data_IF_318387176535
#
_entry.id   IF_318387176535
#
_cell.length_a   1.000
_cell.length_b   1.000
_cell.length_c   1.000
_cell.angle_alpha   90.00
_cell.angle_beta   90.00
_cell.angle_gamma   90.00
#
_symmetry.space_group_name_H-M   'P 1'
#
loop_
_entity.id
_entity.type
_entity.pdbx_description
1 polymer ?
#
# COMPACT_ATOMS: atom_id res chain seq x y z
N UNK A 1 -16.41 -9.00 -9.61
CA UNK A 1 -15.90 -8.71 -8.41
C UNK A 1 -15.18 -7.23 -8.93
N UNK A 2 -15.56 -5.88 -8.41
CA UNK A 2 -14.72 -4.74 -8.82
C UNK A 2 -13.28 -4.32 -7.73
N UNK A 3 -12.28 -4.26 -8.64
CA UNK A 3 -11.00 -4.52 -8.06
C UNK A 3 -10.72 -3.04 -8.23
N UNK A 4 -10.35 -2.15 -6.98
CA UNK A 4 -10.13 -0.78 -7.09
C UNK A 4 -8.50 -0.77 -7.79
N UNK A 5 -8.51 -0.40 -8.57
CA UNK A 5 -6.73 -0.03 -9.16
C UNK A 5 -6.37 1.01 -8.96
N UNK A 6 -5.00 0.81 -8.37
CA UNK A 6 -4.01 2.00 -7.99
C UNK A 6 -2.78 1.68 -8.71
N UNK A 7 -2.81 3.01 -9.39
CA UNK A 7 -1.51 2.88 -10.97
C UNK A 7 -0.58 3.94 -10.30
N UNK A 8 0.82 3.24 -10.26
CA UNK A 8 1.85 3.60 -9.78
C UNK A 8 2.60 4.16 -11.69
N UNK A 9 2.81 5.26 -11.90
CA UNK A 9 3.43 5.42 -12.85
C UNK A 9 4.89 5.02 -13.11
N UNK A 10 5.21 5.10 -14.47
CA UNK A 10 6.74 4.52 -14.39
C UNK A 10 7.91 5.08 -13.89
N UNK A 11 8.42 4.04 -13.16
CA UNK A 11 9.72 4.58 -12.20
C UNK A 11 10.98 4.26 -13.08
N UNK A 12 11.38 5.12 -13.32
CA UNK A 12 13.05 4.55 -13.31
C UNK A 12 13.99 4.22 -12.51
N UNK A 13 14.41 3.03 -12.83
CA UNK A 13 15.54 2.29 -11.73
C UNK A 13 16.83 3.23 -10.75
N UNK A 14 17.03 4.32 -11.80
CA UNK A 14 18.23 5.05 -11.51
C UNK A 14 17.59 5.94 -10.20
N UNK A 15 16.10 6.63 -10.51
CA UNK A 15 15.83 7.64 -10.03
C UNK A 15 15.20 6.56 -8.36
N UNK A 16 14.73 5.53 -8.53
CA UNK A 16 14.44 5.09 -7.25
C UNK A 16 15.58 4.42 -6.78
N UNK A 17 17.24 4.50 -7.13
CA UNK A 17 18.19 4.16 -6.25
C UNK A 17 18.99 5.23 -6.17
N UNK A 18 18.34 6.24 -6.31
CA UNK A 18 18.66 7.94 -5.94
C UNK A 18 18.05 8.38 -4.27
N UNK A 19 16.69 7.74 -5.04
CA UNK A 19 15.50 8.49 -4.26
C UNK A 19 15.21 7.55 -3.04
N UNK A 20 15.73 6.34 -3.25
CA UNK A 20 15.00 5.38 -2.44
C UNK A 20 13.36 4.53 -2.18
N UNK A 21 12.70 5.97 -2.94
CA UNK A 21 11.13 5.60 -2.86
C UNK A 21 10.94 6.27 -3.96
N UNK A 22 9.64 6.16 -4.98
CA UNK A 22 8.85 6.86 -5.63
C UNK A 22 7.87 7.70 -4.54
N UNK A 23 7.35 8.56 -5.81
CA UNK A 23 5.88 9.56 -5.45
C UNK A 23 5.29 8.60 -5.22
N UNK A 24 4.37 9.23 -3.96
CA UNK A 24 3.10 8.69 -3.47
C UNK A 24 2.13 8.45 -4.21
N UNK A 25 1.51 7.55 -4.17
CA UNK A 25 0.04 7.20 -5.21
C UNK A 25 -1.01 7.48 -4.26
N UNK A 26 -2.05 8.32 -4.18
CA UNK A 26 -2.73 8.67 -3.26
C UNK A 26 -3.85 6.95 -3.04
N UNK A 27 -4.76 6.44 -2.24
CA UNK A 27 -5.52 5.47 -1.91
C UNK A 27 -6.30 6.16 -1.17
N UNK A 28 -7.83 5.83 -1.35
CA UNK A 28 -8.59 6.52 -0.54
C UNK A 28 -10.03 5.50 -0.56
N UNK A 29 -9.88 4.63 1.00
CA UNK A 29 -10.99 4.09 1.43
C UNK A 29 -12.76 5.25 1.78
N UNK A 30 -13.44 4.81 0.60
CA UNK A 30 -14.49 5.48 0.69
C UNK A 30 -15.84 4.52 1.55
N UNK A 31 -16.34 5.03 2.80
CA UNK A 31 -17.46 4.10 3.58
C UNK A 31 -18.45 5.05 2.85
N UNK A 32 -19.39 4.06 2.42
CA UNK A 32 -20.92 4.54 2.00
C UNK A 32 -21.99 3.95 2.56
N UNK A 33 -23.47 4.73 2.66
CA UNK A 33 -24.62 4.19 3.37
C UNK A 33 -24.19 3.58 4.74
N UNK A 34 -23.36 4.52 5.64
CA UNK A 34 -23.31 4.58 7.00
C UNK A 34 -24.12 4.45 7.99
N UNK A 35 -25.15 3.82 8.16
CA UNK A 35 -26.42 4.12 9.08
C UNK A 35 -26.89 3.90 10.32
N UNK A 36 -25.22 3.35 11.15
CA UNK A 36 -24.87 3.68 12.24
C UNK A 36 -25.51 4.97 12.99
N UNK A 37 -24.33 4.72 14.21
CA UNK A 37 -24.92 6.15 15.58
C UNK A 37 -24.12 7.28 14.92
N UNK A 38 -23.82 8.65 15.59
CA UNK A 38 -23.43 9.64 15.12
C UNK A 38 -21.87 9.64 14.59
N UNK A 39 -21.42 8.09 15.39
CA UNK A 39 -19.91 8.09 15.17
C UNK A 39 -19.65 6.89 14.85
N UNK A 40 -18.64 6.22 14.09
CA UNK A 40 -17.79 5.60 14.16
C UNK A 40 -16.62 5.78 13.98
N UNK A 41 -15.70 4.38 14.80
CA UNK A 41 -14.13 4.02 14.53
C UNK A 41 -14.34 2.83 13.74
N UNK A 42 -13.23 2.87 12.76
CA UNK A 42 -13.25 1.90 11.76
C UNK A 42 -11.68 1.53 11.89
N UNK A 43 -11.28 0.62 11.86
CA UNK A 43 -10.06 0.15 11.68
C UNK A 43 -9.87 -0.98 10.60
N UNK A 44 -8.80 -0.34 9.68
CA UNK A 44 -8.54 -0.89 8.55
C UNK A 44 -7.05 -1.25 8.74
N UNK A 45 -7.07 -3.00 8.62
CA UNK A 45 -5.99 -3.32 8.01
C UNK A 45 -5.92 -4.11 7.05
N UNK A 46 -4.04 -4.17 6.44
CA UNK A 46 -3.94 -5.01 4.92
C UNK A 46 -3.00 -5.87 5.07
N UNK A 47 -4.25 -6.93 4.66
CA UNK A 47 -3.11 -8.34 4.19
C UNK A 47 -2.72 -8.82 2.44
N UNK A 48 -1.61 -9.34 2.67
CA UNK A 48 -0.94 -9.63 0.60
C UNK A 48 0.25 -10.87 1.16
N UNK A 49 0.96 -10.80 0.26
CA UNK A 49 2.48 -11.86 0.30
C UNK A 49 3.15 -10.60 0.51
N UNK A 50 3.97 -11.04 1.24
CA UNK A 50 5.28 -9.49 1.93
C UNK A 50 6.43 -9.94 0.86
N UNK A 51 7.20 -8.93 0.39
CA UNK A 51 8.24 -8.71 -0.06
C UNK A 51 9.41 -9.49 1.03
N UNK A 52 10.00 -10.70 0.20
CA UNK A 52 11.27 -11.65 1.53
C UNK A 52 12.09 -11.41 2.21
N UNK A 53 12.84 -10.04 1.32
CA UNK A 53 13.57 -8.79 1.38
C UNK A 53 13.30 -7.44 2.10
N UNK A 54 12.15 -7.28 2.18
CA UNK A 54 11.37 -6.09 2.74
C UNK A 54 10.49 -6.34 3.57
N UNK A 55 10.42 -6.67 4.63
CA UNK A 55 9.26 -6.80 5.43
C UNK A 55 8.59 -5.88 5.93
N UNK A 56 7.79 -6.00 6.01
CA UNK A 56 5.83 -4.64 5.95
C UNK A 56 5.70 -3.96 4.41
N UNK A 57 6.29 -4.65 3.41
CA UNK A 57 5.96 -4.08 2.21
C UNK A 57 5.90 -5.07 1.01
N UNK A 58 4.53 -5.28 0.35
CA UNK A 58 3.87 -6.22 -0.86
C UNK A 58 4.77 -6.59 -1.48
N UNK A 59 4.94 -7.52 -1.49
CA UNK A 59 5.65 -8.37 -2.91
C UNK A 59 5.04 -7.92 -4.11
N UNK A 60 5.72 -7.82 -5.07
CA UNK A 60 5.33 -7.82 -6.80
C UNK A 60 4.68 -9.65 -7.05
N UNK A 61 3.76 -8.83 -7.90
CA UNK A 61 3.05 -10.75 -8.46
C UNK A 61 4.40 -11.20 -9.24
N UNK A 62 4.18 -12.60 -9.33
CA UNK A 62 5.32 -13.28 -9.57
C UNK A 62 5.27 -13.42 -11.32
N UNK A 63 4.29 -12.97 -12.42
CA UNK A 63 4.63 -12.52 -13.63
C UNK A 63 5.36 -11.37 -13.49
N UNK A 64 5.91 -10.60 -12.77
CA UNK A 64 6.72 -9.35 -12.59
C UNK A 64 7.91 -9.42 -13.06
N UNK A 65 8.55 -8.80 -13.98
CA UNK A 65 9.98 -8.44 -14.57
C UNK A 65 10.72 -7.96 -13.33
N UNK A 66 10.13 -6.74 -12.84
CA UNK A 66 10.59 -5.76 -11.96
C UNK A 66 11.13 -6.61 -10.50
N UNK A 67 12.48 -6.03 -10.04
CA UNK A 67 13.26 -7.15 -8.83
C UNK A 67 13.69 -6.06 -7.75
N UNK A 68 14.24 -5.93 -6.93
CA UNK A 68 14.84 -5.29 -5.71
C UNK A 68 13.99 -4.03 -5.45
N UNK A 69 12.50 -4.63 -5.45
CA UNK A 69 11.23 -3.01 -4.84
C UNK A 69 9.81 -4.03 -4.46
N UNK A 70 9.66 -3.37 -3.18
CA UNK A 70 8.02 -3.71 -2.49
C UNK A 70 7.70 -2.44 -2.86
N UNK A 71 6.25 -2.44 -2.49
CA UNK A 71 5.19 -1.98 -2.65
C UNK A 71 4.60 -1.44 -0.90
N UNK A 72 4.99 -0.03 -0.57
CA UNK A 72 4.96 0.02 1.00
C UNK A 72 3.52 1.17 0.25
N UNK A 73 3.10 1.28 1.83
CA UNK A 73 1.76 1.66 2.18
C UNK A 73 1.71 2.59 3.40
N UNK A 74 1.69 3.43 3.65
CA UNK A 74 1.73 4.60 4.80
C UNK A 74 0.50 5.25 4.60
N UNK A 75 0.20 6.43 6.39
CA UNK A 75 -1.14 6.93 6.42
C UNK A 75 -0.51 8.47 6.12
N UNK A 76 -1.73 9.04 5.90
CA UNK A 76 -1.40 10.26 5.08
C UNK A 76 -0.39 11.46 6.58
N UNK A 77 -0.08 10.68 7.42
CA UNK A 77 1.07 11.79 8.29
C UNK A 77 2.48 10.86 8.06
N UNK A 78 2.51 10.13 6.97
CA UNK A 78 3.51 9.36 6.83
C UNK A 78 4.07 8.26 7.27
N UNK A 79 3.45 7.53 8.44
CA UNK A 79 3.85 6.69 9.22
C UNK A 79 3.27 5.46 8.22
N UNK A 80 4.29 4.51 8.36
CA UNK A 80 3.74 2.92 7.64
C UNK A 80 2.93 2.04 8.53
N UNK A 81 1.98 1.76 7.39
CA UNK A 81 0.95 0.98 7.54
C UNK A 81 1.96 -0.94 7.76
N UNK A 82 1.90 -1.68 8.27
CA UNK A 82 2.17 -3.11 8.03
C UNK A 82 1.38 -3.98 7.49
N UNK A 83 2.49 -4.49 6.36
CA UNK A 83 1.10 -5.43 5.90
C UNK A 83 1.52 -6.36 6.99
N UNK A 84 -0.03 -7.39 6.91
CA UNK A 84 -0.23 -8.78 7.65
C UNK A 84 -0.45 -8.33 9.54
N UNK A 85 -0.29 -7.15 9.42
CA UNK A 85 -0.90 -6.79 11.12
C UNK A 85 -2.28 -6.43 11.26
N UNK A 86 -2.20 -6.45 12.80
CA UNK A 86 -3.82 -6.65 13.30
C UNK A 86 -4.06 -4.81 14.13
N UNK A 87 -2.92 -3.97 13.94
CA UNK A 87 -2.78 -3.17 14.70
C UNK A 87 -3.69 -1.81 14.51
N UNK A 88 -3.45 -2.01 12.93
CA UNK A 88 -3.90 -1.31 12.26
C UNK A 88 -3.61 0.59 12.32
#
# INVERSE_FOLDING_TARGET
QYLAEVRFPTVSRQDLNVAGQSARVPVVFKLKDCKGPAGYNVKVTLTGVEDSEQPCFLALDTSSTAQGVGIGMEKTDGMQVAINNTNG
#
